data_IF_083607819368
#
_entry.id   IF_083607819368
#
_cell.length_a   1.000
_cell.length_b   1.000
_cell.length_c   1.000
_cell.angle_alpha   90.00
_cell.angle_beta   90.00
_cell.angle_gamma   90.00
#
_symmetry.space_group_name_H-M   'P 1'
#
loop_
_entity.id
_entity.type
_entity.pdbx_description
1 polymer ?
#
# COMPACT_ATOMS: atom_id res chain seq x y z
N UNK A 1 79.50 -7.18 -0.94
CA UNK A 1 79.11 -8.12 0.48
C UNK A 1 78.16 -7.12 1.03
N UNK A 2 76.94 -6.94 0.54
CA UNK A 2 75.70 -8.25 1.06
C UNK A 2 75.48 -6.65 1.97
N UNK A 3 74.02 -5.95 1.94
CA UNK A 3 72.84 -6.45 2.09
C UNK A 3 72.20 -5.68 3.45
N UNK A 4 71.32 -4.67 3.45
CA UNK A 4 69.34 -4.75 3.31
C UNK A 4 69.56 -3.60 3.23
N UNK A 5 68.41 -3.26 2.44
CA UNK A 5 66.85 -2.33 2.32
C UNK A 5 66.01 -2.37 3.65
N UNK A 6 65.84 -1.17 4.31
CA UNK A 6 64.46 -1.85 4.60
C UNK A 6 63.25 -0.54 4.43
N UNK A 7 62.70 -0.81 3.57
CA UNK A 7 61.45 -0.35 2.88
C UNK A 7 60.20 -0.34 3.98
N UNK A 8 59.82 0.82 4.60
CA UNK A 8 58.87 1.22 5.34
C UNK A 8 57.70 1.40 4.77
N UNK A 9 56.66 0.36 4.15
CA UNK A 9 55.33 0.14 3.49
C UNK A 9 54.12 0.91 4.52
N UNK A 10 53.85 2.25 3.99
CA UNK A 10 53.01 2.72 4.65
C UNK A 10 51.62 2.60 3.36
N UNK A 11 51.30 1.66 3.93
CA UNK A 11 49.66 0.85 3.72
C UNK A 11 48.61 1.89 4.15
N UNK A 12 48.08 2.87 2.81
CA UNK A 12 47.25 3.53 2.86
C UNK A 12 45.76 2.46 2.44
N UNK A 13 45.10 2.29 4.24
CA UNK A 13 43.65 1.40 3.96
C UNK A 13 42.96 2.69 3.14
N UNK A 14 42.72 2.70 1.82
CA UNK A 14 41.55 3.59 1.44
C UNK A 14 40.19 2.60 1.92
N UNK A 15 39.71 2.95 3.79
CA UNK A 15 37.91 2.49 4.09
C UNK A 15 37.22 3.19 2.93
N UNK A 16 36.98 2.42 1.68
CA UNK A 16 35.65 2.55 0.88
C UNK A 16 34.00 2.95 1.51
N UNK A 17 34.24 4.25 2.32
CA UNK A 17 32.60 4.37 3.11
C UNK A 17 31.76 4.76 2.07
N UNK A 18 31.12 3.22 1.39
CA UNK A 18 30.16 3.60 0.39
C UNK A 18 28.93 4.02 0.78
N UNK A 19 28.68 5.06 0.81
CA UNK A 19 27.40 5.69 1.16
C UNK A 19 26.00 5.32 1.73
N UNK A 20 26.36 5.22 3.34
CA UNK A 20 25.22 5.40 4.08
C UNK A 20 24.24 6.69 3.78
N UNK A 21 23.75 6.97 2.84
CA UNK A 21 22.83 7.41 2.35
C UNK A 21 21.64 7.81 3.87
N UNK A 22 21.74 8.35 4.32
CA UNK A 22 21.46 9.45 5.21
C UNK A 22 20.25 10.46 3.97
N UNK A 23 19.17 9.81 3.15
CA UNK A 23 18.66 10.91 2.64
C UNK A 23 17.30 11.46 3.71
N UNK A 24 17.68 12.29 4.04
CA UNK A 24 16.10 13.49 4.37
C UNK A 24 15.44 13.46 2.48
N UNK A 25 15.43 12.56 2.21
CA UNK A 25 14.89 12.65 0.96
C UNK A 25 13.18 12.77 0.99
N UNK A 26 13.02 13.29 0.61
CA UNK A 26 11.58 13.38 0.53
C UNK A 26 10.98 12.13 -0.14
N UNK A 27 10.63 11.60 -0.14
CA UNK A 27 9.58 10.12 -0.84
C UNK A 27 9.54 10.28 -2.21
N UNK A 28 9.48 9.80 -3.30
CA UNK A 28 9.36 10.50 -4.80
C UNK A 28 8.16 9.67 -5.01
N UNK A 29 7.46 10.84 -5.78
CA UNK A 29 6.25 10.52 -6.12
C UNK A 29 6.00 9.43 -7.36
N UNK A 30 5.64 8.69 -7.44
CA UNK A 30 5.43 7.34 -8.32
C UNK A 30 4.63 7.80 -9.39
N UNK A 31 5.39 7.14 -10.86
CA UNK A 31 5.18 6.84 -11.87
C UNK A 31 3.84 5.67 -11.82
N UNK A 32 3.16 5.82 -13.08
CA UNK A 32 1.84 4.59 -13.76
C UNK A 32 2.79 3.23 -12.88
N UNK A 33 3.90 2.94 -13.80
CA UNK A 33 4.78 1.57 -13.41
C UNK A 33 4.85 1.09 -12.30
N UNK A 34 5.27 1.71 -11.61
CA UNK A 34 5.55 1.89 -9.85
C UNK A 34 4.55 2.01 -9.02
N UNK A 35 3.71 2.93 -9.43
CA UNK A 35 2.13 2.53 -8.86
C UNK A 35 1.68 1.55 -8.89
N UNK A 36 2.09 0.57 -10.23
CA UNK A 36 1.28 -0.86 -10.94
C UNK A 36 2.28 -1.36 -9.22
N UNK A 37 3.29 -1.56 -9.65
CA UNK A 37 4.13 -2.18 -8.73
C UNK A 37 4.17 -2.43 -6.80
N UNK A 38 3.47 -1.11 -6.44
CA UNK A 38 2.69 -1.39 -5.21
C UNK A 38 2.02 -2.13 -4.96
N UNK A 39 0.82 -2.62 -6.11
CA UNK A 39 -0.42 -3.39 -5.82
C UNK A 39 0.15 -4.97 -5.73
N UNK A 40 -0.67 -5.66 -4.69
CA UNK A 40 -0.32 -6.96 -4.58
C UNK A 40 -0.99 -7.72 -6.28
N UNK A 41 0.38 -8.44 -6.22
CA UNK A 41 0.19 -9.54 -7.80
C UNK A 41 0.03 -11.18 -7.33
N UNK A 42 -1.01 -11.89 -8.03
CA UNK A 42 -1.08 -13.25 -8.14
C UNK A 42 0.46 -13.96 -7.59
N UNK A 43 1.78 -13.68 -7.56
CA UNK A 43 2.52 -13.90 -6.86
C UNK A 43 2.78 -13.56 -5.51
N UNK A 44 2.45 -12.31 -4.82
CA UNK A 44 2.34 -11.97 -3.77
C UNK A 44 0.96 -12.63 -2.94
N UNK A 45 -0.11 -12.91 -3.73
CA UNK A 45 -1.15 -13.61 -2.64
C UNK A 45 -0.97 -14.98 -3.17
N UNK A 46 -0.31 -16.47 -2.92
CA UNK A 46 -0.53 -17.28 -3.32
C UNK A 46 -1.53 -18.28 -2.89
N UNK A 47 -2.78 -18.92 -3.80
CA UNK A 47 -3.50 -19.66 -3.71
C UNK A 47 -4.61 -18.67 -3.66
N UNK A 48 -4.77 -17.31 -4.01
CA UNK A 48 -6.10 -16.08 -4.62
C UNK A 48 -6.15 -16.08 -6.26
N UNK A 49 -7.20 -16.20 -6.41
CA UNK A 49 -7.09 -16.09 -7.81
C UNK A 49 -7.61 -14.30 -8.18
N UNK A 50 -6.85 -14.23 -9.38
CA UNK A 50 -7.08 -12.62 -9.55
C UNK A 50 -8.48 -12.20 -10.44
N UNK A 51 -9.11 -11.68 -9.79
CA UNK A 51 -10.35 -11.14 -10.75
C UNK A 51 -9.68 -9.79 -11.24
N UNK A 52 -8.99 -8.90 -10.68
CA UNK A 52 -8.77 -7.80 -11.58
C UNK A 52 -7.02 -7.51 -11.55
N UNK A 53 -6.67 -7.64 -12.67
CA UNK A 53 -5.06 -7.63 -12.48
C UNK A 53 -4.12 -6.43 -11.97
N UNK A 54 -3.46 -6.00 -11.66
CA UNK A 54 -2.96 -4.56 -11.11
C UNK A 54 -2.43 -3.86 -12.51
N UNK A 55 -3.52 -2.44 -12.00
CA UNK A 55 -3.50 -1.72 -13.27
C UNK A 55 -3.32 -0.40 -12.27
N UNK A 56 -2.98 1.01 -13.13
CA UNK A 56 -2.86 2.23 -12.03
C UNK A 56 -3.42 2.85 -13.86
N UNK A 57 -4.49 4.30 -12.94
CA UNK A 57 -4.92 5.22 -14.31
C UNK A 57 -4.40 6.34 -13.90
N UNK A 58 -4.70 7.49 -14.72
CA UNK A 58 -4.42 9.08 -14.15
C UNK A 58 -6.07 9.01 -13.46
N UNK A 59 -5.72 9.96 -12.52
CA UNK A 59 -7.42 10.53 -11.25
C UNK A 59 -8.65 10.68 -12.56
N UNK A 60 -8.18 11.50 -13.69
CA UNK A 60 -9.11 11.73 -14.61
C UNK A 60 -9.92 10.66 -15.11
N UNK A 61 -9.45 9.17 -15.34
CA UNK A 61 -9.39 8.15 -15.50
C UNK A 61 -10.10 7.49 -14.96
N UNK A 62 -9.82 7.36 -14.03
CA UNK A 62 -9.99 6.75 -13.25
C UNK A 62 -11.43 7.09 -12.41
N UNK A 63 -11.49 8.36 -12.52
CA UNK A 63 -13.27 9.24 -12.01
C UNK A 63 -13.94 8.45 -13.23
N UNK A 64 -13.39 8.80 -14.82
CA UNK A 64 -14.74 8.56 -15.50
C UNK A 64 -15.05 7.06 -15.47
N UNK A 65 -14.24 6.10 -15.22
CA UNK A 65 -14.70 4.95 -15.41
C UNK A 65 -15.39 4.44 -13.90
N UNK A 66 -15.42 5.61 -13.04
CA UNK A 66 -15.35 5.24 -11.71
C UNK A 66 -15.19 4.37 -10.60
N UNK A 67 -14.08 3.78 -11.04
CA UNK A 67 -12.78 2.89 -10.16
C UNK A 67 -12.33 3.65 -9.20
N UNK A 68 -12.25 5.02 -9.39
CA UNK A 68 -11.48 6.34 -8.89
C UNK A 68 -12.44 6.85 -8.07
N UNK A 69 -12.72 7.38 -6.92
CA UNK A 69 -13.55 8.18 -6.08
C UNK A 69 -13.07 9.32 -5.11
N UNK A 70 -14.15 10.72 -5.45
CA UNK A 70 -13.14 11.33 -4.42
C UNK A 70 -14.14 11.72 -3.30
N UNK A 71 -13.88 11.82 -2.30
CA UNK A 71 -15.03 11.94 -1.18
C UNK A 71 -15.00 13.73 -0.40
N UNK A 72 -15.79 14.35 -0.02
CA UNK A 72 -16.29 15.66 0.53
C UNK A 72 -16.54 16.58 -0.15
N UNK A 73 -16.98 17.90 0.67
CA UNK A 73 -17.40 19.07 -0.31
C UNK A 73 -15.64 19.97 -0.26
N UNK A 74 -15.68 19.83 -1.38
CA UNK A 74 -14.18 20.47 -2.04
C UNK A 74 -12.89 19.01 -2.07
N UNK A 75 -11.93 19.09 -3.11
CA UNK A 75 -11.42 17.96 -3.81
C UNK A 75 -10.33 17.35 -2.97
N UNK A 76 -9.94 17.76 -1.49
CA UNK A 76 -9.00 17.10 -0.89
C UNK A 76 -8.96 15.89 -0.73
N UNK A 77 -9.70 14.70 -0.87
CA UNK A 77 -8.84 13.47 -0.57
C UNK A 77 -8.67 13.17 -2.19
N UNK A 78 -8.93 14.04 -3.03
CA UNK A 78 -7.81 13.23 -4.24
C UNK A 78 -7.39 14.64 -4.74
N UNK A 79 -7.25 15.69 -4.09
CA UNK A 79 -6.07 16.96 -4.62
C UNK A 79 -4.55 16.10 -4.87
N UNK A 80 -4.37 16.30 -6.03
CA UNK A 80 -2.56 16.30 -6.61
C UNK A 80 -2.70 15.02 -6.21
N UNK A 81 -3.41 14.42 -6.43
CA UNK A 81 -3.33 12.08 -6.83
C UNK A 81 -2.97 12.34 -7.95
N UNK A 82 -2.03 11.87 -8.56
CA UNK A 82 -1.26 11.27 -9.96
C UNK A 82 -1.90 10.68 -10.44
N UNK A 83 -1.83 8.99 -9.82
CA UNK A 83 -2.26 7.86 -9.93
C UNK A 83 -2.90 7.33 -9.09
N UNK A 84 -3.99 6.37 -9.64
CA UNK A 84 -5.28 5.26 -8.65
C UNK A 84 -4.62 4.17 -9.40
N UNK A 85 -3.94 3.54 -8.49
CA UNK A 85 -4.05 1.99 -9.07
C UNK A 85 -5.19 1.10 -7.94
N UNK A 86 -5.54 0.09 -8.57
CA UNK A 86 -6.09 -1.11 -8.23
C UNK A 86 -6.01 -2.83 -8.58
N UNK A 87 -6.15 -3.63 -7.37
CA UNK A 87 -6.08 -5.00 -7.94
C UNK A 87 -6.89 -5.62 -7.07
N UNK A 88 -7.60 -6.29 -7.63
CA UNK A 88 -8.67 -7.18 -6.61
C UNK A 88 -8.53 -8.85 -7.07
N UNK A 89 -9.19 -9.68 -5.77
CA UNK A 89 -8.78 -11.17 -5.52
C UNK A 89 -9.69 -11.54 -5.03
N UNK A 90 -10.10 -12.78 -5.43
CA UNK A 90 -11.28 -14.07 -4.87
C UNK A 90 -10.63 -15.24 -4.05
N UNK A 91 -11.21 -15.89 -3.60
CA UNK A 91 -10.67 -17.18 -3.37
C UNK A 91 -12.30 -18.37 -2.71
N UNK A 92 -12.13 -19.56 -3.11
CA UNK A 92 -13.71 -20.08 -2.55
C UNK A 92 -14.01 -20.21 -1.11
N UNK A 93 -14.80 -19.64 -0.64
CA UNK A 93 -15.05 -19.83 0.68
C UNK A 93 -14.38 -18.81 1.92
N UNK A 94 -14.21 -17.64 0.94
CA UNK A 94 -12.93 -16.44 1.32
C UNK A 94 -13.76 -15.26 1.20
N UNK A 95 -13.32 -13.83 2.10
CA UNK A 95 -13.96 -12.77 1.76
C UNK A 95 -13.06 -12.51 0.69
N UNK A 96 -13.97 -11.47 -0.61
CA UNK A 96 -13.08 -10.90 -1.19
C UNK A 96 -12.59 -10.01 -1.23
N UNK A 97 -11.14 -9.60 -1.77
CA UNK A 97 -9.95 -8.80 -1.70
C UNK A 97 -10.35 -7.56 -2.72
N UNK A 98 -10.35 -6.06 -2.65
CA UNK A 98 -9.79 -5.41 -3.08
C UNK A 98 -8.92 -4.41 -2.51
N UNK A 99 -7.48 -4.08 -3.56
CA UNK A 99 -6.35 -3.16 -3.47
C UNK A 99 -6.85 -2.01 -4.08
N UNK A 100 -6.49 -0.78 -3.62
CA UNK A 100 -6.27 0.33 -4.23
C UNK A 100 -4.96 1.99 -3.42
N UNK A 101 -4.42 2.00 -4.31
CA UNK A 101 -3.22 2.42 -4.08
C UNK A 101 -3.64 4.34 -4.56
N UNK A 102 -3.38 5.07 -3.82
CA UNK A 102 -3.61 6.82 -4.35
C UNK A 102 -2.06 7.41 -4.81
N UNK A 103 -1.28 7.43 -5.52
CA UNK A 103 -0.20 8.70 -5.54
C UNK A 103 -0.11 9.85 -5.65
N UNK A 104 0.51 10.49 -4.61
CA UNK A 104 0.67 12.07 -4.42
C UNK A 104 1.86 12.13 -5.46
N UNK A 105 2.09 13.21 -5.22
CA UNK A 105 2.79 14.31 -5.72
C UNK A 105 4.26 14.54 -4.50
N UNK A 106 3.81 14.45 -3.33
CA UNK A 106 5.04 14.02 -2.50
C UNK A 106 4.27 13.14 -1.08
N UNK A 107 5.12 13.02 -0.08
CA UNK A 107 5.00 12.26 1.28
C UNK A 107 3.85 14.00 2.09
N UNK A 108 3.87 14.97 2.06
CA UNK A 108 3.73 15.97 2.62
C UNK A 108 1.92 16.23 2.31
N UNK A 109 1.91 16.07 1.14
CA UNK A 109 0.35 15.78 0.12
C UNK A 109 0.35 14.64 0.51
N UNK A 110 0.14 13.25 0.71
CA UNK A 110 -0.31 12.33 1.23
C UNK A 110 -0.60 12.64 2.73
N UNK A 111 -0.26 13.17 3.46
CA UNK A 111 -0.13 13.32 4.92
C UNK A 111 -1.41 13.92 4.91
N UNK A 112 -1.66 15.04 4.14
CA UNK A 112 -2.13 15.90 4.74
C UNK A 112 -3.65 15.46 4.16
N UNK A 113 -3.81 14.70 2.78
CA UNK A 113 -5.03 13.62 2.29
C UNK A 113 -5.48 12.93 3.30
N UNK A 114 -5.19 12.30 3.85
CA UNK A 114 -4.85 11.27 4.51
C UNK A 114 -6.44 10.94 5.60
N UNK A 115 -7.05 12.38 5.96
CA UNK A 115 -7.94 12.50 7.09
C UNK A 115 -9.77 12.33 5.88
N UNK A 116 -8.93 13.09 4.88
CA UNK A 116 -10.02 13.42 4.14
C UNK A 116 -10.01 11.65 3.40
N UNK A 117 -9.60 11.07 3.01
CA UNK A 117 -9.71 10.12 2.60
C UNK A 117 -10.47 8.83 3.31
N UNK A 118 -9.81 9.15 4.81
CA UNK A 118 -10.04 7.88 5.34
C UNK A 118 -11.96 8.14 5.42
N UNK A 119 -12.08 9.51 5.76
CA UNK A 119 -13.48 10.02 5.98
C UNK A 119 -14.36 9.20 4.98
N UNK A 120 -14.03 9.48 3.35
CA UNK A 120 -14.62 9.13 2.24
C UNK A 120 -14.93 7.70 2.50
N UNK A 121 -13.68 6.96 2.38
CA UNK A 121 -14.08 5.77 2.50
C UNK A 121 -14.23 4.78 3.84
N UNK A 122 -14.29 5.38 5.09
CA UNK A 122 -14.98 5.01 6.04
C UNK A 122 -16.58 4.82 5.52
N UNK A 123 -17.47 5.64 5.04
CA UNK A 123 -18.43 5.40 5.18
C UNK A 123 -18.89 4.15 4.35
N UNK A 124 -17.94 3.35 3.54
CA UNK A 124 -18.63 2.22 2.62
C UNK A 124 -18.87 1.05 3.82
N UNK A 125 -18.10 1.28 5.08
CA UNK A 125 -18.44 0.01 6.19
C UNK A 125 -19.19 0.77 7.18
N UNK A 126 -20.95 0.81 6.57
CA UNK A 126 -21.37 1.43 7.62
C UNK A 126 -21.67 0.59 9.19
N UNK A 127 -21.97 1.28 10.01
CA UNK A 127 -22.09 0.66 11.44
C UNK A 127 -20.65 0.18 12.06
N UNK A 128 -19.53 0.57 11.51
CA UNK A 128 -18.40 0.37 11.75
C UNK A 128 -17.57 0.52 13.15
N UNK A 129 -17.36 -0.73 13.88
CA UNK A 129 -15.95 -0.30 14.89
C UNK A 129 -14.76 -0.31 14.41
N UNK A 130 -13.67 0.57 15.16
CA UNK A 130 -12.71 0.35 14.86
C UNK A 130 -12.27 -0.96 15.15
N UNK A 131 -10.66 -1.42 14.31
CA UNK A 131 -9.81 -2.42 14.69
C UNK A 131 -8.88 -2.06 15.08
N UNK A 132 -7.97 -3.18 15.24
CA UNK A 132 -6.27 -3.04 15.17
C UNK A 132 -5.74 -3.80 14.34
N UNK A 133 -4.82 -3.35 13.33
CA UNK A 133 -4.22 -3.91 12.29
C UNK A 133 -3.13 -4.42 12.89
N UNK A 134 -1.88 -3.47 14.23
CA UNK A 134 -0.74 -3.21 14.31
C UNK A 134 0.20 -2.24 13.87
N UNK A 135 1.39 -2.42 13.74
CA UNK A 135 1.99 -1.19 13.31
C UNK A 135 2.12 -1.45 11.73
N UNK A 136 1.55 -0.96 11.03
CA UNK A 136 1.60 -1.17 9.62
C UNK A 136 1.67 0.32 8.57
N UNK A 137 2.79 0.87 8.28
CA UNK A 137 3.23 2.02 7.48
C UNK A 137 2.91 3.07 8.76
N UNK A 138 3.77 4.63 8.25
CA UNK A 138 4.01 5.57 8.95
C UNK A 138 2.38 5.70 9.59
N UNK A 139 0.83 5.73 9.21
CA UNK A 139 -0.25 5.90 9.81
C UNK A 139 -1.20 4.74 9.28
N UNK A 140 -1.93 4.61 9.63
CA UNK A 140 -2.94 3.42 9.71
C UNK A 140 -4.55 3.78 10.62
N UNK A 141 -5.42 3.05 9.80
CA UNK A 141 -6.77 3.36 10.43
C UNK A 141 -7.62 2.08 10.13
N UNK A 142 -8.25 1.62 10.70
CA UNK A 142 -8.21 -0.15 10.38
C UNK A 142 -10.15 0.20 11.13
N UNK A 143 -11.45 -0.57 10.21
CA UNK A 143 -12.66 -0.76 10.75
C UNK A 143 -13.15 -1.91 10.02
N UNK A 144 -14.00 -2.42 10.79
CA UNK A 144 -15.27 -3.95 10.45
C UNK A 144 -16.37 -3.39 10.76
N UNK A 145 -17.52 -3.89 9.75
CA UNK A 145 -18.53 -3.82 9.84
C UNK A 145 -19.67 -3.94 9.11
N UNK A 146 -20.72 -3.89 8.49
CA UNK A 146 -21.32 -4.20 7.82
C UNK A 146 -20.56 -3.93 5.99
N UNK A 147 -20.80 -4.50 4.85
CA UNK A 147 -20.12 -4.18 3.96
C UNK A 147 -21.49 -3.09 3.43
N UNK A 148 -20.93 -2.32 2.00
CA UNK A 148 -22.01 -1.75 1.48
C UNK A 148 -22.40 -2.68 0.53
N UNK A 149 -22.75 -3.91 -0.06
CA UNK A 149 -23.03 -4.59 -0.49
C UNK A 149 -24.28 -4.16 -0.42
N UNK A 150 -25.38 -4.54 -0.81
CA UNK A 150 -27.27 -4.98 -1.05
C UNK A 150 -27.20 -6.04 -0.35
N UNK A 151 -25.99 -7.17 -0.18
CA UNK A 151 -26.67 -8.55 0.26
C UNK A 151 -26.90 -8.58 1.90
N UNK A 152 -27.81 -8.58 2.38
CA UNK A 152 -28.40 -8.30 4.11
C UNK A 152 -26.96 -9.59 4.60
N UNK A 153 -26.51 -9.15 5.83
CA UNK A 153 -25.49 -9.68 6.98
C UNK A 153 -24.31 -9.70 6.19
N UNK A 154 -24.39 -8.86 4.99
CA UNK A 154 -22.78 -8.99 4.84
C UNK A 154 -21.64 -7.76 5.37
N UNK A 155 -20.65 -8.58 5.32
CA UNK A 155 -19.66 -7.54 6.50
C UNK A 155 -18.13 -7.35 5.64
N UNK A 156 -17.81 -6.08 6.09
CA UNK A 156 -16.86 -5.60 5.49
C UNK A 156 -15.30 -4.90 6.31
N UNK A 157 -14.77 -5.20 5.87
CA UNK A 157 -13.13 -4.76 6.70
C UNK A 157 -12.56 -3.67 5.60
N UNK A 158 -12.30 -2.41 6.14
CA UNK A 158 -11.50 -1.44 5.34
C UNK A 158 -9.91 -0.99 6.65
N UNK A 159 -9.00 -1.16 5.75
CA UNK A 159 -7.83 -0.26 6.46
C UNK A 159 -7.23 0.41 5.38
N UNK A 160 -7.13 1.28 5.94
CA UNK A 160 -6.11 2.50 5.38
C UNK A 160 -5.17 2.72 5.92
N UNK A 161 -3.81 2.84 4.85
CA UNK A 161 -2.44 3.10 5.32
C UNK A 161 -2.05 3.92 4.53
N UNK A 162 -1.17 4.66 5.23
CA UNK A 162 0.25 5.70 4.29
C UNK A 162 1.70 5.21 4.64
N UNK A 163 2.02 5.54 3.62
CA UNK A 163 3.66 4.68 3.41
C UNK A 163 4.23 6.28 2.60
N UNK A 164 5.24 7.04 2.76
CA UNK A 164 5.67 8.14 2.08
C UNK A 164 4.56 9.11 1.24
N UNK A 165 4.64 8.87 0.21
CA UNK A 165 3.98 10.25 -0.86
C UNK A 165 2.30 8.97 -1.16
N UNK A 166 2.09 7.87 -0.79
CA UNK A 166 1.21 6.91 -1.12
C UNK A 166 0.24 6.25 -0.18
N UNK A 167 -0.98 6.64 -0.07
CA UNK A 167 -2.21 6.36 0.40
C UNK A 167 -2.42 5.27 -0.06
N UNK A 168 -2.73 4.40 0.74
CA UNK A 168 -3.23 2.54 0.08
C UNK A 168 -4.63 2.46 1.35
N UNK A 169 -5.61 1.28 0.21
CA UNK A 169 -7.19 1.09 0.73
C UNK A 169 -6.69 -0.59 0.16
N UNK A 170 -7.05 -1.77 1.71
CA UNK A 170 -7.24 -2.72 1.36
C UNK A 170 -8.79 -2.92 1.96
N UNK A 171 -9.33 -3.56 1.07
CA UNK A 171 -10.91 -4.13 1.93
C UNK A 171 -10.94 -5.39 1.26
N UNK A 172 -12.28 -5.91 2.33
CA UNK A 172 -12.60 -7.12 2.88
C UNK A 172 -13.93 -7.44 2.40
N UNK A 173 -14.46 -7.96 1.28
CA UNK A 173 -15.81 -8.36 1.82
C UNK A 173 -16.36 -9.67 1.79
N UNK A 174 -17.42 -10.20 2.76
CA UNK A 174 -17.80 -11.13 2.85
C UNK A 174 -19.50 -11.45 2.61
N UNK A 175 -20.12 -11.91 1.91
CA UNK A 175 -20.92 -12.60 1.35
C UNK A 175 -22.03 -13.29 2.80
N UNK A 176 -22.92 -13.18 3.09
CA UNK A 176 -23.77 -14.33 4.03
C UNK A 176 -23.11 -15.16 4.90
N UNK A 177 -22.96 -15.87 5.45
CA UNK A 177 -22.06 -16.45 5.99
C UNK A 177 -20.92 -17.48 5.78
N UNK A 178 -20.29 -16.81 4.94
CA UNK A 178 -18.90 -16.69 4.89
C UNK A 178 -17.47 -15.85 6.36
N UNK A 179 -17.04 -15.99 6.84
CA UNK A 179 -16.71 -15.79 8.28
C UNK A 179 -15.48 -15.27 7.84
N UNK A 180 -15.29 -14.03 8.41
CA UNK A 180 -14.51 -12.87 8.40
C UNK A 180 -14.24 -12.41 9.79
N UNK A 181 -12.69 -12.74 9.95
CA UNK A 181 -12.23 -12.10 11.07
C UNK A 181 -11.97 -10.71 11.20
N UNK A 182 -11.75 -10.21 12.04
CA UNK A 182 -11.16 -8.84 12.15
C UNK A 182 -9.77 -8.29 11.79
N UNK A 183 -8.86 -9.45 11.91
CA UNK A 183 -7.72 -9.32 11.90
C UNK A 183 -7.50 -9.75 10.62
N UNK A 184 -8.33 -10.25 9.63
CA UNK A 184 -8.48 -10.65 7.90
C UNK A 184 -7.28 -10.35 7.50
N UNK A 185 -8.01 -9.07 7.14
CA UNK A 185 -7.14 -7.85 6.30
C UNK A 185 -5.74 -7.56 6.94
N UNK A 186 -5.55 -7.88 8.20
CA UNK A 186 -3.89 -7.29 8.39
C UNK A 186 -2.53 -7.68 8.08
N UNK A 187 -2.86 -9.16 7.36
CA UNK A 187 -1.23 -9.56 6.33
C UNK A 187 -1.60 -9.09 5.06
N UNK A 188 -2.47 -8.63 4.68
CA UNK A 188 -2.53 -8.32 3.10
C UNK A 188 -2.02 -7.07 3.05
N UNK A 189 -2.91 -6.10 3.88
CA UNK A 189 -2.52 -4.06 4.75
C UNK A 189 -0.60 -4.61 4.53
N UNK A 190 -0.25 -5.40 5.36
CA UNK A 190 0.87 -5.61 6.12
C UNK A 190 1.69 -5.81 4.16
N UNK A 191 1.70 -6.90 3.49
CA UNK A 191 1.99 -6.76 2.51
C UNK A 191 2.12 -5.85 1.56
N UNK A 192 0.61 -5.12 1.70
CA UNK A 192 0.62 -4.25 0.31
C UNK A 192 1.75 -2.79 0.76
N UNK A 193 1.61 -2.28 2.50
CA UNK A 193 2.43 -1.42 2.83
C UNK A 193 4.22 -1.83 2.47
N UNK A 194 4.48 -2.99 2.83
CA UNK A 194 5.88 -3.50 2.42
C UNK A 194 6.22 -3.59 0.98
N UNK A 195 5.15 -3.65 -0.01
CA UNK A 195 5.22 -3.50 -0.95
C UNK A 195 6.13 -1.88 -1.86
N UNK A 196 4.82 -1.09 -0.91
CA UNK A 196 5.01 0.57 -1.40
C UNK A 196 6.04 1.05 -0.81
N UNK A 197 6.19 0.58 0.35
CA UNK A 197 7.93 0.66 0.92
C UNK A 197 9.27 1.01 0.05
N UNK A 198 8.61 -0.84 -0.30
CA UNK A 198 10.16 -0.74 -1.66
C UNK A 198 9.97 -0.72 -2.49
N UNK A 199 8.96 -0.04 -3.14
CA UNK A 199 8.99 0.83 -4.71
C UNK A 199 9.58 2.33 -4.16
N UNK A 200 9.08 2.85 -3.15
CA UNK A 200 9.58 4.51 -3.08
C UNK A 200 11.10 4.15 -2.86
N UNK A 201 11.52 3.06 -1.90
CA UNK A 201 12.80 3.17 -1.87
C UNK A 201 13.70 2.47 -3.33
N UNK A 202 12.93 2.43 -4.10
CA UNK A 202 13.52 2.41 -5.93
C UNK A 202 13.63 0.99 -6.21
N UNK A 203 13.61 -0.15 -5.04
CA UNK A 203 13.53 -1.64 -5.39
C UNK A 203 12.45 -2.20 -5.86
N UNK A 204 12.60 -3.27 -6.41
CA UNK A 204 11.64 -4.25 -7.22
C UNK A 204 11.20 -4.95 -5.84
N UNK A 205 9.30 -4.96 -5.37
CA UNK A 205 9.13 -5.18 -4.53
C UNK A 205 8.97 -6.46 -4.95
N UNK A 206 9.42 -7.18 -3.40
CA UNK A 206 9.02 -8.55 -3.22
C UNK A 206 7.88 -9.48 -2.25
N UNK A 207 7.76 -8.06 -1.30
CA UNK A 207 7.02 -8.87 -0.53
C UNK A 207 5.88 -9.17 -0.57
N UNK A 208 5.37 -10.64 -0.18
CA UNK A 208 4.18 -11.30 -0.14
C UNK A 208 3.96 -12.22 0.74
N UNK A 209 2.76 -12.30 1.14
CA UNK A 209 2.60 -13.50 1.62
C UNK A 209 2.79 -14.95 1.76
N UNK A 210 3.82 -14.71 3.06
CA UNK A 210 4.92 -16.47 3.16
C UNK A 210 3.73 -17.64 3.72
N UNK A 211 3.32 -18.34 3.11
CA UNK A 211 3.00 -19.40 3.22
C UNK A 211 2.30 -19.97 4.39
N UNK A 212 0.62 -19.82 4.27
CA UNK A 212 -0.67 -20.23 5.03
C UNK A 212 -0.59 -21.58 5.16
#
# INVERSE_FOLDING_TARGET
MNVRKAAVAIGASLALLSGCGGGTGEAPSLDAKQTVATLPDAKSVPGWEVSLEPVAYSLKKALSMGVGRCYGEAPDSCARVRFLGVSAFHQQGKPDLSFIVQTYKDSATAKSAYRAVWKGWKGRVPSSRPVNVGEVGEQRDAVAGLSASMAKDSKGTLVQVRVGSVIMLSMAESVPRIEMADSFLTKFATVFAQRADQVQEGKTPTAGLRGV
#
